data_IF_197002531538
#
_entry.id   IF_197002531538
#
_cell.length_a   1.000
_cell.length_b   1.000
_cell.length_c   1.000
_cell.angle_alpha   90.00
_cell.angle_beta   90.00
_cell.angle_gamma   90.00
#
_symmetry.space_group_name_H-M   'P 1'
#
loop_
_entity.id
_entity.type
_entity.pdbx_description
1 polymer ?
#
# COMPACT_ATOMS: atom_id res chain seq x y z
N UNK A 1 -18.04 -7.75 -0.23
CA UNK A 1 -19.04 -8.97 0.15
C UNK A 1 -19.77 -9.52 -1.29
N UNK A 2 -19.87 -8.46 -2.70
CA UNK A 2 -19.97 -9.14 -3.71
C UNK A 2 -19.06 -10.43 -4.21
N UNK A 3 -18.23 -10.17 -4.46
CA UNK A 3 -16.79 -10.96 -4.87
C UNK A 3 -17.30 -12.34 -4.07
N UNK A 4 -17.67 -12.66 -2.93
CA UNK A 4 -18.18 -13.96 -2.10
C UNK A 4 -19.26 -14.79 -2.80
N UNK A 5 -19.94 -13.68 -2.97
CA UNK A 5 -21.51 -14.67 -3.86
C UNK A 5 -20.70 -15.25 -5.34
N UNK A 6 -19.99 -14.57 -5.87
CA UNK A 6 -19.74 -15.65 -6.96
C UNK A 6 -19.71 -17.00 -7.19
N UNK A 7 -19.56 -17.62 -6.17
CA UNK A 7 -19.38 -19.11 -6.12
C UNK A 7 -21.03 -19.52 -6.37
N UNK A 8 -21.95 -18.80 -5.88
CA UNK A 8 -23.38 -19.34 -6.01
C UNK A 8 -24.13 -18.51 -7.64
N UNK A 9 -23.20 -17.77 -8.32
CA UNK A 9 -23.11 -17.28 -9.71
C UNK A 9 -22.71 -17.80 -10.80
N UNK A 10 -22.72 -18.34 -11.56
CA UNK A 10 -21.91 -18.65 -13.14
C UNK A 10 -21.34 -17.59 -13.54
N UNK A 11 -21.06 -16.55 -13.30
CA UNK A 11 -20.56 -15.06 -13.73
C UNK A 11 -19.36 -14.80 -13.11
N UNK A 12 -17.97 -14.63 -14.21
CA UNK A 12 -17.24 -13.81 -13.27
C UNK A 12 -17.64 -12.59 -13.05
N UNK A 13 -16.78 -11.95 -12.16
CA UNK A 13 -16.54 -10.32 -11.83
C UNK A 13 -15.24 -9.83 -12.33
N UNK A 14 -15.14 -8.73 -13.30
CA UNK A 14 -14.21 -8.13 -13.93
C UNK A 14 -14.14 -7.13 -12.97
N UNK A 15 -12.54 -6.72 -12.17
CA UNK A 15 -12.69 -5.60 -11.40
C UNK A 15 -11.11 -5.06 -11.55
N UNK A 16 -11.06 -3.74 -11.57
CA UNK A 16 -9.37 -3.08 -11.92
C UNK A 16 -9.42 -2.42 -10.51
N UNK A 17 -10.13 -2.47 -9.19
CA UNK A 17 -9.88 -1.81 -8.00
C UNK A 17 -9.31 -3.66 -7.30
N UNK A 18 -9.85 -3.93 -6.17
CA UNK A 18 -9.76 -5.24 -5.00
C UNK A 18 -8.11 -4.89 -4.61
N UNK A 19 -7.17 -3.95 -4.76
CA UNK A 19 -5.97 -3.66 -4.66
C UNK A 19 -5.19 -4.83 -3.38
N UNK A 20 -6.15 -5.13 -2.35
CA UNK A 20 -5.14 -5.86 -1.33
C UNK A 20 -4.91 -7.21 -1.25
N UNK A 21 -3.97 -8.17 -0.59
CA UNK A 21 -3.67 -9.45 -0.95
C UNK A 21 -4.68 -10.19 -0.96
N UNK A 22 -5.62 -10.49 -0.07
CA UNK A 22 -6.83 -10.93 0.06
C UNK A 22 -7.20 -10.93 -1.25
N UNK A 23 -7.03 -10.56 -2.37
CA UNK A 23 -7.85 -10.75 -3.66
C UNK A 23 -6.73 -10.91 -5.12
N UNK A 24 -5.65 -11.65 -4.15
CA UNK A 24 -4.09 -12.43 -4.93
C UNK A 24 -3.87 -13.56 -4.12
N UNK A 25 -4.80 -14.25 -3.54
CA UNK A 25 -5.02 -15.61 -2.93
C UNK A 25 -5.15 -16.26 -4.22
N UNK A 26 -4.90 -17.68 -4.30
CA UNK A 26 -5.94 -18.82 -4.88
C UNK A 26 -7.45 -18.63 -5.70
N UNK A 27 -7.92 -18.32 -6.55
CA UNK A 27 -9.43 -18.07 -6.95
C UNK A 27 -10.09 -19.47 -8.09
N UNK A 28 -9.15 -19.95 -7.41
CA UNK A 28 -9.23 -21.08 -9.35
C UNK A 28 -10.57 -22.37 -8.65
N UNK A 29 -10.81 -22.26 -7.36
CA UNK A 29 -11.26 -24.18 -7.20
C UNK A 29 -12.71 -22.75 -6.41
N UNK A 30 -14.02 -23.55 -6.58
CA UNK A 30 -14.87 -22.90 -5.86
C UNK A 30 -15.37 -22.76 -4.31
N UNK A 31 -14.42 -23.26 -3.62
CA UNK A 31 -14.14 -23.20 -2.24
C UNK A 31 -13.32 -22.41 -1.76
N UNK A 32 -12.45 -21.27 -2.55
CA UNK A 32 -11.33 -20.47 -2.70
C UNK A 32 -12.51 -18.99 -2.39
N UNK A 33 -12.40 -18.14 -1.47
CA UNK A 33 -12.88 -16.89 -0.81
C UNK A 33 -13.73 -16.30 -1.96
N UNK A 34 -12.52 -15.75 -2.94
CA UNK A 34 -12.92 -15.14 -4.01
C UNK A 34 -12.98 -15.52 -5.39
N UNK A 35 -13.73 -16.56 -5.54
CA UNK A 35 -13.56 -17.75 -7.07
C UNK A 35 -14.49 -17.10 -7.82
N UNK A 36 -14.21 -16.56 -9.37
CA UNK A 36 -14.55 -16.01 -10.09
C UNK A 36 -14.20 -14.42 -10.01
N UNK A 37 -13.58 -13.69 -8.92
CA UNK A 37 -13.44 -12.40 -9.20
C UNK A 37 -12.07 -12.97 -9.71
N UNK A 38 -11.91 -12.09 -11.26
CA UNK A 38 -10.59 -11.53 -12.24
C UNK A 38 -10.58 -10.23 -12.02
N UNK A 39 -8.62 -9.71 -11.75
CA UNK A 39 -8.74 -8.08 -11.97
C UNK A 39 -7.81 -8.34 -12.86
N UNK A 40 -7.98 -7.28 -13.75
CA UNK A 40 -7.38 -6.53 -15.10
C UNK A 40 -6.31 -5.56 -14.77
N UNK A 41 -6.22 -5.03 -13.42
CA UNK A 41 -4.77 -4.37 -12.95
C UNK A 41 -4.10 -4.84 -12.68
N UNK A 42 -3.11 -4.27 -13.17
CA UNK A 42 -1.50 -4.87 -13.26
C UNK A 42 -1.05 -4.33 -11.51
N UNK A 43 -1.36 -3.42 -11.39
CA UNK A 43 -0.76 -2.89 -10.01
C UNK A 43 -1.64 -3.77 -9.18
N UNK A 44 -0.91 -3.56 -7.89
CA UNK A 44 -1.40 -4.28 -6.36
C UNK A 44 -0.83 -3.21 -5.51
N UNK A 45 -0.69 -3.82 -4.28
CA UNK A 45 -0.44 -3.40 -2.87
C UNK A 45 1.21 -4.30 -3.01
N UNK A 46 1.24 -5.31 -3.01
CA UNK A 46 2.01 -6.23 -3.13
C UNK A 46 3.53 -6.00 -4.07
N UNK A 47 2.81 -5.72 -5.15
CA UNK A 47 3.64 -5.38 -6.04
C UNK A 47 4.63 -3.98 -5.82
N UNK A 48 3.48 -3.02 -5.45
CA UNK A 48 4.20 -1.57 -5.21
C UNK A 48 5.47 -1.64 -4.11
N UNK A 49 4.82 -2.25 -3.11
CA UNK A 49 5.80 -2.88 -1.84
C UNK A 49 6.97 -3.35 -2.00
N UNK A 50 6.96 -4.08 -3.29
CA UNK A 50 8.38 -5.21 -3.37
C UNK A 50 9.04 -4.21 -4.49
N UNK A 51 8.23 -3.57 -5.36
CA UNK A 51 9.31 -2.38 -6.20
C UNK A 51 9.96 -1.24 -5.09
N UNK A 52 9.22 -1.12 -3.77
CA UNK A 52 9.97 -0.09 -2.99
C UNK A 52 11.02 -0.74 -2.87
N UNK A 53 10.68 -1.92 -2.15
CA UNK A 53 12.07 -2.79 -1.26
C UNK A 53 12.85 -3.07 -2.38
N UNK A 54 13.03 -3.13 -3.71
CA UNK A 54 14.37 -3.57 -4.39
C UNK A 54 14.77 -2.21 -4.89
N UNK A 55 14.47 -0.99 -4.64
CA UNK A 55 14.63 -0.04 -4.40
C UNK A 55 15.83 0.23 -3.09
N UNK A 56 15.43 -0.02 -2.09
CA UNK A 56 15.39 0.23 -0.85
C UNK A 56 17.31 -0.89 -0.96
N UNK A 57 16.60 -2.36 -1.09
CA UNK A 57 17.96 -3.00 -1.44
C UNK A 57 19.52 -2.43 -2.05
N UNK A 58 18.85 -1.80 -3.01
CA UNK A 58 19.86 -1.26 -4.21
C UNK A 58 20.60 0.08 -3.62
N UNK A 59 19.66 0.46 -2.99
CA UNK A 59 20.24 2.26 -2.45
C UNK A 59 20.80 2.29 -1.36
N UNK A 60 20.77 0.97 -0.15
CA UNK A 60 20.86 0.89 0.86
C UNK A 60 19.62 2.20 2.20
N UNK A 61 18.65 2.61 1.66
CA UNK A 61 17.41 2.86 2.35
C UNK A 61 16.96 2.23 3.38
N UNK A 62 17.09 2.80 4.88
CA UNK A 62 16.81 2.15 5.79
C UNK A 62 15.98 3.16 6.58
N UNK A 63 15.88 4.22 6.28
CA UNK A 63 14.89 5.21 6.93
C UNK A 63 13.53 5.62 5.70
N UNK A 64 12.68 5.80 6.64
CA UNK A 64 10.75 5.98 6.16
C UNK A 64 10.44 6.62 6.73
N UNK A 65 9.92 7.91 6.26
CA UNK A 65 8.65 8.93 6.67
C UNK A 65 7.59 8.40 5.77
N UNK A 66 6.42 7.93 6.01
CA UNK A 66 5.43 7.87 5.11
C UNK A 66 4.15 8.46 5.99
N UNK A 67 4.16 9.47 4.93
CA UNK A 67 2.61 10.64 4.96
C UNK A 67 1.56 9.76 4.23
N UNK A 68 0.47 9.99 5.01
CA UNK A 68 -0.81 9.44 4.40
C UNK A 68 -2.06 10.52 4.90
N UNK A 69 -3.31 10.20 4.01
CA UNK A 69 -4.51 11.11 4.01
C UNK A 69 -5.19 9.64 4.36
N UNK A 70 -5.83 8.95 4.94
CA UNK A 70 -7.06 8.06 5.09
C UNK A 70 -7.93 7.98 4.02
N UNK A 71 -8.03 8.95 3.78
CA UNK A 71 -9.27 9.27 2.53
C UNK A 71 -9.21 10.38 1.22
N UNK A 72 -8.04 10.55 1.39
CA UNK A 72 -7.49 11.59 0.70
C UNK A 72 -7.64 11.13 -0.83
N UNK A 73 -7.41 9.76 -1.22
CA UNK A 73 -8.24 9.44 -2.31
C UNK A 73 -9.12 8.56 -2.29
N UNK A 74 -9.94 8.66 -1.80
CA UNK A 74 -11.53 8.50 -1.62
C UNK A 74 -12.53 8.73 -3.01
N UNK A 75 -12.23 9.46 -3.51
CA UNK A 75 -12.90 9.63 -5.12
C UNK A 75 -12.46 8.57 -5.97
N UNK A 76 -11.64 8.37 -6.25
CA UNK A 76 -10.48 7.61 -7.11
C UNK A 76 -10.27 6.02 -6.72
N UNK A 77 -9.99 5.79 -5.45
CA UNK A 77 -9.91 4.58 -5.25
C UNK A 77 -10.52 3.75 -3.44
N UNK A 78 -11.55 4.78 -3.46
CA UNK A 78 -12.38 4.22 -1.87
C UNK A 78 -11.84 4.40 -0.70
N UNK A 79 -12.86 4.57 -0.07
CA UNK A 79 -12.31 4.96 1.46
C UNK A 79 -11.32 4.00 2.11
N UNK A 80 -10.36 4.50 3.17
CA UNK A 80 -9.36 3.41 3.55
C UNK A 80 -8.11 2.82 2.70
N UNK A 81 -8.52 3.08 1.11
CA UNK A 81 -7.41 2.61 0.57
C UNK A 81 -6.12 3.37 0.70
N UNK A 82 -5.42 4.49 1.42
CA UNK A 82 -4.61 4.48 1.15
C UNK A 82 -3.87 4.25 2.34
N UNK A 83 -4.50 3.71 3.38
CA UNK A 83 -4.67 3.15 4.74
C UNK A 83 -3.84 1.69 4.58
N UNK A 84 -4.70 1.05 3.76
CA UNK A 84 -4.52 -0.47 3.44
C UNK A 84 -3.03 -0.59 3.00
N UNK A 85 -2.97 0.60 1.83
CA UNK A 85 -1.41 0.36 0.97
C UNK A 85 -0.58 0.63 1.64
N UNK A 86 -1.04 1.26 3.04
CA UNK A 86 0.18 1.55 4.13
C UNK A 86 0.87 0.46 4.97
N UNK A 87 -0.48 -0.25 5.38
CA UNK A 87 -0.16 -1.43 6.09
C UNK A 87 0.37 -2.39 5.39
N UNK A 88 0.19 -2.28 4.11
CA UNK A 88 1.03 -3.48 3.55
C UNK A 88 2.36 -3.34 3.33
N UNK A 89 2.81 -1.79 2.83
CA UNK A 89 4.30 -1.67 2.76
C UNK A 89 5.10 -1.77 3.95
N UNK A 90 4.32 -1.42 5.39
CA UNK A 90 4.64 -1.66 6.73
C UNK A 90 5.23 -3.42 6.82
N UNK A 91 4.62 -4.05 6.36
CA UNK A 91 4.42 -5.28 6.60
C UNK A 91 5.67 -5.63 5.37
N UNK A 92 5.75 -5.55 4.42
CA UNK A 92 6.45 -5.75 3.52
C UNK A 92 8.06 -5.10 4.11
N UNK A 93 8.16 -4.33 4.23
CA UNK A 93 9.52 -3.73 5.01
C UNK A 93 9.80 -4.95 6.21
N UNK A 94 9.18 -5.01 6.83
CA UNK A 94 9.51 -5.43 8.16
C UNK A 94 9.93 -6.84 7.55
N UNK A 95 9.04 -7.43 7.06
CA UNK A 95 9.87 -8.93 6.12
C UNK A 95 11.90 -9.01 5.39
N UNK A 96 11.95 -7.94 5.10
CA UNK A 96 13.61 -7.37 4.47
C UNK A 96 14.19 -7.40 5.60
N UNK A 97 14.19 -6.84 6.75
CA UNK A 97 15.01 -6.12 7.44
C UNK A 97 14.79 -5.49 8.73
N UNK A 98 14.84 -6.35 9.71
CA UNK A 98 14.90 -5.98 11.09
C UNK A 98 15.70 -4.42 11.57
N UNK A 99 16.44 -3.96 10.54
CA UNK A 99 16.93 -2.91 10.54
C UNK A 99 16.54 -1.25 10.55
N UNK A 100 15.01 -1.84 9.62
CA UNK A 100 14.31 -0.90 8.88
C UNK A 100 13.15 -0.24 9.87
N UNK A 101 13.53 1.62 10.34
CA UNK A 101 13.19 2.44 10.98
C UNK A 101 11.98 3.03 9.41
N UNK A 102 10.75 2.75 10.53
CA UNK A 102 9.97 3.77 9.70
C UNK A 102 8.90 4.46 10.54
N UNK A 103 8.45 5.37 9.89
CA UNK A 103 7.01 6.61 10.68
C UNK A 103 6.15 6.75 9.95
N UNK A 104 5.11 6.24 10.26
CA UNK A 104 3.44 6.62 9.82
C UNK A 104 2.96 7.86 10.07
N UNK A 105 2.50 8.75 9.56
CA UNK A 105 2.18 9.77 10.04
C UNK A 105 0.19 10.12 9.26
N UNK A 106 -0.52 10.25 10.01
CA UNK A 106 -1.62 10.39 9.67
C UNK A 106 -1.91 11.87 9.24
N UNK A 107 -1.78 12.32 8.00
CA UNK A 107 -2.07 14.00 8.12
C UNK A 107 -3.19 14.75 8.14
N UNK A 108 -4.32 14.16 8.17
CA UNK A 108 -6.07 14.82 8.94
C UNK A 108 -5.37 15.19 10.19
N UNK A 109 -4.60 14.08 11.29
CA UNK A 109 -4.62 14.38 12.60
C UNK A 109 -3.22 15.42 12.75
N UNK A 110 -2.56 15.68 11.97
CA UNK A 110 -1.15 16.49 12.56
C UNK A 110 -1.04 17.44 11.08
N UNK A 111 -1.19 18.85 12.45
CA UNK A 111 -1.30 20.19 11.11
C UNK A 111 0.15 20.83 10.62
N UNK A 112 1.22 19.92 11.65
CA UNK A 112 2.61 20.74 10.86
C UNK A 112 4.02 19.44 10.25
N UNK A 113 3.47 18.41 8.83
CA UNK A 113 3.68 17.94 8.51
C UNK A 113 5.55 18.26 8.07
N UNK A 114 5.62 19.62 8.38
CA UNK A 114 6.83 20.43 7.83
C UNK A 114 7.63 19.87 8.87
N UNK A 115 7.11 20.53 9.88
CA UNK A 115 8.04 19.64 11.30
C UNK A 115 8.40 18.47 10.94
N UNK A 116 7.86 17.61 10.90
CA UNK A 116 8.07 16.00 10.61
C UNK A 116 9.04 15.76 9.91
N UNK A 117 9.58 16.45 8.59
CA UNK A 117 9.96 16.08 7.89
C UNK A 117 11.00 16.26 7.90
N UNK A 118 11.26 17.64 9.17
CA UNK A 118 12.63 18.40 9.19
C UNK A 118 13.19 17.88 10.39
N UNK A 119 12.34 17.02 11.30
CA UNK A 119 13.49 16.36 12.59
C UNK A 119 13.39 15.08 12.01
N UNK A 120 12.77 14.15 11.28
CA UNK A 120 13.01 12.67 10.71
C UNK A 120 14.05 12.90 9.45
N UNK A 121 13.99 13.47 8.13
CA UNK A 121 15.21 13.43 7.25
C UNK A 121 16.16 14.12 7.47
N UNK A 122 16.17 15.15 8.37
CA UNK A 122 17.46 16.19 8.43
C UNK A 122 17.34 17.16 7.41
N UNK A 123 18.09 17.96 7.32
CA UNK A 123 18.36 19.23 6.54
C UNK A 123 19.19 18.81 5.57
N UNK A 124 19.89 17.58 5.31
CA UNK A 124 21.36 17.19 4.23
C UNK A 124 20.71 17.25 2.99
N UNK A 125 19.19 17.03 2.60
CA UNK A 125 18.57 16.79 1.52
C UNK A 125 17.88 18.31 0.89
N UNK A 126 18.31 19.56 1.81
CA UNK A 126 17.42 20.44 1.11
C UNK A 126 18.92 21.09 0.76
N UNK A 127 18.88 20.77 -0.42
CA UNK A 127 19.37 21.43 -1.85
C UNK A 127 20.00 22.83 -1.12
N UNK A 128 20.48 23.59 -1.12
CA UNK A 128 20.79 24.83 -1.03
C UNK A 128 20.45 25.50 -2.30
N UNK A 129 19.48 25.96 -2.51
CA UNK A 129 19.07 26.93 -3.46
C UNK A 129 19.94 28.52 -3.04
N UNK A 130 20.84 28.66 -3.82
CA UNK A 130 21.87 29.99 -3.70
C UNK A 130 21.16 30.90 -4.26
#
# INVERSE_FOLDING_TARGET
MVGRMLKFFTVPLLTTGAQTYDFMKSKTKRDDEFFGVVRVSPSNFITIARSINAFNAKFNWTRFVMLFKPDGQHEVSGEGTCKLMLETLVESFKSITAKMVYRAVNMDRQNDTKKILLEEIGVDYSEKSS
#
